data_IF_990033643213
#
_entry.id   IF_990033643213
#
_cell.length_a   1.000
_cell.length_b   1.000
_cell.length_c   1.000
_cell.angle_alpha   90.00
_cell.angle_beta   90.00
_cell.angle_gamma   90.00
#
_symmetry.space_group_name_H-M   'P 1'
#
loop_
_entity.id
_entity.type
_entity.pdbx_description
1 polymer ?
#
# COMPACT_ATOMS: atom_id res chain seq x y z
N UNK A 1 17.50 8.63 -1.06
CA UNK A 1 16.64 8.11 -0.06
C UNK A 1 16.17 9.03 1.11
N UNK A 2 15.22 8.97 1.38
CA UNK A 2 14.84 10.03 2.12
C UNK A 2 14.97 9.38 4.34
N UNK A 3 15.25 10.21 4.84
CA UNK A 3 15.66 9.81 6.38
C UNK A 3 14.09 9.82 7.35
N UNK A 4 13.87 9.25 8.31
CA UNK A 4 13.14 9.41 8.86
C UNK A 4 13.36 8.66 10.44
N UNK A 5 12.95 9.69 11.54
CA UNK A 5 13.05 9.66 12.77
C UNK A 5 11.66 9.28 13.43
N UNK A 6 11.81 7.56 14.03
CA UNK A 6 10.67 6.85 14.49
C UNK A 6 11.32 6.35 16.25
N UNK A 7 9.93 6.44 16.97
CA UNK A 7 10.67 6.23 18.55
C UNK A 7 9.84 4.94 18.53
N UNK A 8 10.75 4.08 18.68
CA UNK A 8 10.42 3.06 19.19
C UNK A 8 10.87 2.51 20.65
N UNK A 9 9.77 1.52 21.26
CA UNK A 9 9.75 1.11 22.63
C UNK A 9 11.28 0.09 22.70
N UNK A 10 11.73 0.16 24.09
CA UNK A 10 13.02 -0.44 23.81
C UNK A 10 12.68 -2.26 23.59
N UNK A 11 12.08 -2.62 23.87
CA UNK A 11 11.22 -4.38 23.64
C UNK A 11 11.12 -4.70 22.16
N UNK A 12 11.17 -3.62 21.60
CA UNK A 12 10.85 -3.83 20.20
C UNK A 12 11.82 -3.42 19.30
N UNK A 13 13.33 -2.37 19.66
CA UNK A 13 14.52 -2.56 19.52
C UNK A 13 15.11 -4.48 19.41
N UNK A 14 14.94 -4.63 20.99
CA UNK A 14 15.54 -6.25 20.98
C UNK A 14 14.69 -7.11 20.52
N UNK A 15 13.63 -7.34 20.19
CA UNK A 15 13.08 -8.14 19.42
C UNK A 15 13.37 -7.82 17.75
N UNK A 16 14.08 -7.35 17.43
CA UNK A 16 14.35 -6.44 16.15
C UNK A 16 15.57 -6.58 15.85
N UNK A 17 16.32 -6.78 17.01
CA UNK A 17 17.93 -7.12 16.98
C UNK A 17 18.18 -8.89 16.96
N UNK A 18 16.90 -9.52 17.45
CA UNK A 18 16.90 -11.24 17.59
C UNK A 18 16.38 -11.62 16.12
N UNK A 19 15.47 -10.94 15.01
CA UNK A 19 15.94 -11.05 14.23
C UNK A 19 16.81 -11.05 13.03
N UNK A 20 17.24 -9.98 13.54
CA UNK A 20 18.19 -9.44 12.50
C UNK A 20 19.49 -10.15 12.10
N UNK A 21 19.58 -10.73 13.73
CA UNK A 21 20.79 -12.11 14.06
C UNK A 21 20.57 -13.56 13.17
N UNK A 22 19.06 -13.97 13.25
CA UNK A 22 18.82 -14.89 13.13
C UNK A 22 19.09 -14.79 11.42
N UNK A 23 18.17 -13.89 11.25
CA UNK A 23 18.32 -13.64 9.57
C UNK A 23 19.75 -13.40 8.83
N UNK A 24 20.80 -13.22 9.45
CA UNK A 24 22.09 -12.24 9.12
C UNK A 24 22.02 -10.86 8.41
N UNK A 25 21.12 -10.46 8.68
CA UNK A 25 20.78 -9.40 7.62
C UNK A 25 20.90 -8.21 8.09
N UNK A 26 21.44 -7.09 7.77
CA UNK A 26 21.16 -5.80 7.93
C UNK A 26 20.04 -5.06 8.92
N UNK A 27 19.95 -4.64 9.96
CA UNK A 27 18.52 -3.66 10.68
C UNK A 27 17.92 -3.42 9.89
N UNK A 28 18.77 -2.30 8.60
CA UNK A 28 18.09 -1.46 7.54
C UNK A 28 16.86 -2.40 6.52
N UNK A 29 17.48 -3.50 6.30
CA UNK A 29 16.99 -4.12 5.39
C UNK A 29 15.72 -4.73 5.76
N UNK A 30 15.60 -5.23 7.13
CA UNK A 30 14.52 -5.92 7.65
C UNK A 30 13.68 -5.12 7.62
N UNK A 31 13.86 -3.81 8.05
CA UNK A 31 12.90 -2.53 8.35
C UNK A 31 11.91 -2.11 6.86
N UNK A 32 13.20 -1.92 5.72
CA UNK A 32 12.37 -1.70 4.29
C UNK A 32 11.35 -2.73 4.19
N UNK A 33 12.07 -4.06 4.11
CA UNK A 33 11.24 -4.93 4.09
C UNK A 33 9.81 -5.00 4.68
N UNK A 34 9.61 -4.91 5.87
CA UNK A 34 8.85 -4.68 6.73
C UNK A 34 7.78 -3.72 6.37
N UNK A 35 8.35 -1.96 6.03
CA UNK A 35 7.71 -1.16 5.62
C UNK A 35 6.67 -1.83 4.04
N UNK A 36 7.79 -1.99 3.16
CA UNK A 36 6.99 -2.80 2.14
C UNK A 36 5.90 -3.78 2.13
N UNK A 37 6.28 -4.31 2.83
CA UNK A 37 4.85 -5.25 2.92
C UNK A 37 3.83 -5.09 3.78
N UNK A 38 3.73 -3.87 5.07
CA UNK A 38 2.90 -3.05 5.42
C UNK A 38 2.19 -2.48 4.10
N UNK A 39 2.64 -1.55 3.34
CA UNK A 39 2.40 -0.69 2.53
C UNK A 39 1.89 -1.89 1.09
N UNK A 40 2.04 -2.68 1.26
CA UNK A 40 1.79 -3.86 0.14
C UNK A 40 0.40 -4.53 0.61
N UNK A 41 0.40 -4.84 1.42
CA UNK A 41 -1.17 -5.44 2.46
C UNK A 41 -2.12 -4.01 2.46
N UNK A 42 -1.65 -3.09 3.35
CA UNK A 42 -2.77 -1.62 2.76
C UNK A 42 -3.19 -1.53 1.47
N UNK A 43 -2.38 -0.97 0.62
CA UNK A 43 -2.67 -1.24 -0.70
C UNK A 43 -3.62 -2.18 -1.48
N UNK A 44 -3.42 -3.20 -0.95
CA UNK A 44 -4.62 -3.88 -1.61
C UNK A 44 -5.71 -3.83 -0.72
N UNK A 45 -5.88 -3.78 0.08
CA UNK A 45 -7.52 -3.67 0.91
C UNK A 45 -7.34 -1.80 0.34
N UNK A 46 -6.95 -1.34 0.42
CA UNK A 46 -7.19 0.28 -0.43
C UNK A 46 -7.77 0.46 -2.12
N UNK A 47 -6.92 -0.76 -2.50
CA UNK A 47 -7.06 -1.14 -4.19
C UNK A 47 -8.84 -1.61 -4.05
N UNK A 48 -9.09 -2.42 -3.21
CA UNK A 48 -10.67 -3.20 -2.80
C UNK A 48 -11.86 -1.76 -2.85
N UNK A 49 -11.29 -1.00 -1.85
CA UNK A 49 -12.28 0.24 -2.08
C UNK A 49 -11.99 0.79 -3.28
N UNK A 50 -11.22 0.96 -4.29
CA UNK A 50 -11.26 1.38 -5.65
C UNK A 50 -12.03 1.48 -6.63
N UNK A 51 -12.20 -0.27 -6.79
CA UNK A 51 -12.85 -1.13 -7.21
C UNK A 51 -14.63 -0.23 -6.99
N UNK A 52 -15.00 0.53 -5.82
CA UNK A 52 -16.23 0.85 -5.26
C UNK A 52 -16.13 2.41 -5.56
N UNK A 53 -15.33 3.35 -6.53
CA UNK A 53 -15.16 4.43 -6.53
C UNK A 53 -15.76 4.46 -8.14
N UNK A 54 -15.98 3.84 -9.03
CA UNK A 54 -16.96 3.55 -10.07
C UNK A 54 -17.99 3.17 -10.20
N UNK A 55 -18.52 3.44 -8.78
CA UNK A 55 -19.38 2.18 -8.59
C UNK A 55 -20.46 3.35 -8.45
N UNK A 56 -20.08 4.28 -7.93
CA UNK A 56 -20.52 6.07 -7.99
C UNK A 56 -21.20 6.78 -8.75
N UNK A 57 -20.22 6.45 -9.98
CA UNK A 57 -20.48 6.95 -11.07
C UNK A 57 -21.77 6.32 -12.14
N UNK A 58 -23.11 6.85 -11.30
CA UNK A 58 -23.61 6.48 -12.46
C UNK A 58 -23.59 6.97 -14.11
N UNK A 59 -22.55 6.93 -14.65
CA UNK A 59 -22.63 6.80 -16.27
C UNK A 59 -22.79 5.49 -16.63
N UNK A 60 -24.51 5.35 -16.89
CA UNK A 60 -24.70 4.50 -18.05
C UNK A 60 -23.31 4.18 -19.01
N UNK A 61 -22.80 3.47 -19.38
CA UNK A 61 -21.32 3.07 -20.49
C UNK A 61 -22.40 3.28 -21.81
N UNK A 62 -23.78 2.40 -21.91
CA UNK A 62 -24.66 2.61 -23.31
C UNK A 62 -25.06 3.87 -23.74
N UNK A 63 -25.29 4.90 -22.42
CA UNK A 63 -25.52 6.31 -23.05
C UNK A 63 -24.87 7.18 -23.19
N UNK A 64 -23.45 6.85 -23.09
CA UNK A 64 -22.52 7.78 -23.37
C UNK A 64 -21.91 7.35 -24.58
N UNK A 65 -21.80 6.08 -25.06
CA UNK A 65 -21.73 5.55 -26.04
C UNK A 65 -22.37 5.80 -27.50
N UNK A 66 -23.61 6.04 -27.25
CA UNK A 66 -25.03 6.71 -27.88
C UNK A 66 -24.75 8.16 -27.79
N UNK A 67 -24.43 8.87 -26.82
CA UNK A 67 -23.93 10.40 -27.28
C UNK A 67 -22.87 10.58 -28.05
N UNK A 68 -21.92 9.69 -28.05
CA UNK A 68 -20.81 10.12 -28.51
C UNK A 68 -20.81 9.78 -30.62
N UNK A 69 -21.65 8.73 -30.51
CA UNK A 69 -22.40 8.40 -31.38
C UNK A 69 -23.45 8.85 -32.55
N UNK A 70 -24.22 9.90 -31.62
CA UNK A 70 -24.94 10.99 -32.38
C UNK A 70 -24.46 12.33 -32.71
N UNK A 71 -23.48 12.06 -32.57
CA UNK A 71 -21.97 13.41 -32.99
C UNK A 71 -22.06 13.31 -34.44
N UNK A 72 -21.70 11.84 -35.22
CA UNK A 72 -21.45 12.07 -36.30
C UNK A 72 -22.84 11.18 -37.10
#
# INVERSE_FOLDING_TARGET
>A
MSRILVDLPESQVDDLAVIVEAEQRPRAAVIRDAIEAYISQRKRALGTEVFGLWKSRKTDGLAYQQELRSEW
#
